data_IF_815827217053
#
_entry.id   IF_815827217053
#
_cell.length_a   1.000
_cell.length_b   1.000
_cell.length_c   1.000
_cell.angle_alpha   90.00
_cell.angle_beta   90.00
_cell.angle_gamma   90.00
#
_symmetry.space_group_name_H-M   'P 1'
#
loop_
_entity.id
_entity.type
_entity.pdbx_description
1 polymer ?
#
# COMPACT_ATOMS: atom_id res chain seq x y z
N UNK A 1 11.64 27.85 -23.02
CA UNK A 1 11.47 26.86 -22.24
C UNK A 1 11.19 25.23 -22.21
N UNK A 2 11.81 24.89 -21.52
CA UNK A 2 11.92 23.41 -22.31
C UNK A 2 10.85 22.76 -21.15
N UNK A 3 10.32 21.75 -22.31
CA UNK A 3 9.13 21.13 -21.30
C UNK A 3 9.30 20.22 -19.84
N UNK A 4 8.71 20.84 -18.72
CA UNK A 4 8.72 19.11 -18.13
C UNK A 4 8.37 18.34 -18.26
N UNK A 5 9.37 17.18 -19.30
CA UNK A 5 8.63 15.73 -19.03
C UNK A 5 9.54 14.89 -17.90
N UNK A 6 8.93 15.08 -17.01
CA UNK A 6 9.02 14.39 -15.85
C UNK A 6 9.65 13.08 -15.64
N UNK A 7 10.63 12.68 -16.06
CA UNK A 7 11.72 11.85 -16.38
C UNK A 7 10.68 10.14 -15.51
N UNK A 8 10.21 9.68 -16.77
CA UNK A 8 9.05 8.63 -16.81
C UNK A 8 9.56 7.72 -15.80
N UNK A 9 10.73 7.29 -16.56
CA UNK A 9 11.79 5.90 -15.65
C UNK A 9 12.42 6.50 -14.64
N UNK A 10 12.35 7.88 -13.77
CA UNK A 10 13.27 8.02 -12.59
C UNK A 10 12.33 7.20 -11.40
N UNK A 11 13.14 6.29 -10.69
CA UNK A 11 12.45 6.20 -9.21
C UNK A 11 12.02 7.05 -8.32
N UNK A 12 10.96 7.04 -7.99
CA UNK A 12 10.54 7.70 -6.45
C UNK A 12 11.47 7.77 -5.55
N UNK A 13 11.59 8.26 -4.40
CA UNK A 13 12.24 8.42 -3.86
C UNK A 13 10.91 8.46 -2.21
N UNK A 14 11.17 7.55 -1.42
CA UNK A 14 10.07 7.64 -0.14
C UNK A 14 10.70 9.11 0.67
N UNK A 15 10.23 10.03 1.00
CA UNK A 15 10.42 10.86 2.49
C UNK A 15 9.70 10.26 3.75
N UNK A 16 10.52 9.25 4.52
CA UNK A 16 9.57 8.63 5.31
C UNK A 16 9.35 10.16 6.27
N UNK A 17 10.25 10.66 6.71
CA UNK A 17 10.09 11.99 7.57
C UNK A 17 8.80 12.73 7.17
N UNK A 18 8.93 13.35 6.22
CA UNK A 18 7.66 13.86 5.77
C UNK A 18 6.27 12.91 5.34
N UNK A 19 6.34 11.81 5.36
CA UNK A 19 4.94 10.65 5.41
C UNK A 19 4.75 10.91 7.09
N UNK A 20 5.85 10.66 7.95
CA UNK A 20 5.40 10.66 9.06
C UNK A 20 5.15 11.88 9.94
N UNK A 21 5.32 13.07 9.09
CA UNK A 21 4.92 14.17 9.95
C UNK A 21 3.40 14.55 9.13
N UNK A 22 2.72 13.92 7.71
CA UNK A 22 1.62 14.33 7.16
C UNK A 22 0.48 13.07 8.15
N UNK A 23 0.82 11.85 8.54
CA UNK A 23 0.28 11.31 8.87
C UNK A 23 0.32 11.66 10.67
N UNK A 24 1.11 12.12 11.01
CA UNK A 24 1.34 12.96 12.62
C UNK A 24 0.03 13.95 12.60
N UNK A 25 0.07 14.88 12.06
CA UNK A 25 -0.57 16.46 11.58
C UNK A 25 -2.13 15.66 11.43
N UNK A 26 -2.48 14.58 10.09
CA UNK A 26 -3.53 14.10 9.99
C UNK A 26 -4.28 13.05 11.34
N UNK A 27 -3.78 12.86 12.35
CA UNK A 27 -4.21 11.51 13.39
C UNK A 27 -4.42 12.91 14.36
N UNK A 28 -3.56 14.22 14.57
CA UNK A 28 -3.97 15.28 15.17
C UNK A 28 -5.38 15.87 15.06
N UNK A 29 -5.42 15.91 13.71
CA UNK A 29 -6.49 16.84 13.08
C UNK A 29 -8.19 15.97 13.26
N UNK A 30 -7.78 14.43 12.97
CA UNK A 30 -8.81 13.59 13.35
C UNK A 30 -9.29 13.61 14.81
N UNK A 31 -8.35 13.36 15.40
CA UNK A 31 -8.57 13.30 16.94
C UNK A 31 -9.38 14.63 17.51
N UNK A 32 -9.12 15.42 17.11
CA UNK A 32 -10.02 16.62 17.38
C UNK A 32 -11.12 17.02 16.69
N UNK A 33 -11.22 15.99 16.28
CA UNK A 33 -13.21 15.97 15.72
C UNK A 33 -13.95 16.14 17.17
N UNK A 34 -14.72 16.57 17.10
CA UNK A 34 -15.79 16.75 18.36
C UNK A 34 -17.02 15.51 17.52
N UNK A 35 -16.45 14.16 18.01
CA UNK A 35 -17.59 13.56 17.59
C UNK A 35 -18.26 12.97 19.41
N UNK A 36 -19.34 13.36 18.99
CA UNK A 36 -20.02 13.28 20.77
C UNK A 36 -20.66 11.78 20.56
N UNK A 37 -20.31 11.34 21.97
CA UNK A 37 -21.23 10.29 22.19
C UNK A 37 -22.28 10.52 22.67
N UNK A 38 -23.45 9.56 21.49
CA UNK A 38 -24.75 10.00 21.71
C UNK A 38 -25.29 9.93 23.06
N UNK A 39 -26.06 11.37 23.06
CA UNK A 39 -26.87 11.45 23.96
C UNK A 39 -26.82 12.61 25.04
N UNK A 40 -25.73 13.44 25.16
CA UNK A 40 -24.97 14.30 26.30
C UNK A 40 -25.12 16.15 25.73
N UNK A 41 -26.04 16.52 25.80
CA UNK A 41 -25.85 17.48 25.98
C UNK A 41 -24.97 18.21 27.71
N UNK A 42 -23.96 19.09 27.46
CA UNK A 42 -23.62 19.71 28.80
C UNK A 42 -24.01 21.25 28.48
N UNK A 43 -24.48 21.45 29.07
CA UNK A 43 -24.96 23.22 29.80
C UNK A 43 -23.72 24.14 29.69
N UNK A 44 -23.34 24.83 28.76
CA UNK A 44 -22.89 26.53 29.61
C UNK A 44 -21.13 25.99 29.73
N UNK A 45 -20.35 27.21 30.16
CA UNK A 45 -20.67 28.65 29.15
C UNK A 45 -19.19 28.72 28.41
N UNK A 46 -19.51 29.67 27.31
CA UNK A 46 -18.00 30.50 27.06
C UNK A 46 -17.09 30.59 27.37
N UNK A 47 -15.99 30.21 26.48
CA UNK A 47 -15.00 30.97 26.36
C UNK A 47 -14.06 30.64 25.32
N UNK A 48 -13.89 31.47 23.76
CA UNK A 48 -12.95 31.04 22.91
C UNK A 48 -13.98 31.53 21.72
N UNK A 49 -14.46 32.83 21.18
CA UNK A 49 -14.69 33.36 20.11
C UNK A 49 -13.37 33.74 19.58
N UNK A 50 -12.32 32.76 19.25
CA UNK A 50 -11.12 33.05 17.96
C UNK A 50 -12.40 32.18 17.04
N UNK A 51 -13.18 33.14 15.84
CA UNK A 51 -13.89 32.78 15.55
C UNK A 51 -14.21 31.56 14.71
N UNK A 52 -15.10 30.73 15.55
CA UNK A 52 -14.77 28.65 15.05
C UNK A 52 -15.41 28.59 13.50
N UNK A 53 -15.59 29.45 12.98
CA UNK A 53 -15.54 29.22 11.56
C UNK A 53 -14.18 29.29 10.84
N UNK A 54 -13.29 30.34 11.40
CA UNK A 54 -11.73 30.21 10.75
C UNK A 54 -11.29 29.38 11.42
N UNK A 55 -11.09 28.75 12.84
CA UNK A 55 -11.41 28.03 13.46
C UNK A 55 -11.06 26.18 11.99
N UNK A 56 -12.30 26.12 12.24
CA UNK A 56 -12.81 25.12 11.10
C UNK A 56 -12.58 25.08 9.77
N UNK A 57 -12.37 26.28 8.84
CA UNK A 57 -11.92 26.13 7.78
C UNK A 57 -10.51 26.19 7.71
N UNK A 58 -9.09 27.19 8.79
CA UNK A 58 -8.05 26.48 8.84
C UNK A 58 -7.60 24.82 9.25
N UNK A 59 -8.64 24.49 9.55
CA UNK A 59 -8.84 22.66 10.23
C UNK A 59 -9.21 22.08 9.15
N UNK A 60 -10.08 22.45 8.62
CA UNK A 60 -10.56 21.44 7.19
C UNK A 60 -9.25 21.98 6.18
N UNK A 61 -8.61 22.84 5.34
CA UNK A 61 -7.77 23.31 4.32
C UNK A 61 -6.09 22.35 5.58
N UNK A 62 -5.87 22.17 6.64
CA UNK A 62 -4.85 21.49 6.86
C UNK A 62 -5.12 19.77 6.82
N UNK A 63 -6.54 19.11 7.29
CA UNK A 63 -6.94 17.80 7.02
C UNK A 63 -7.13 17.74 5.71
N UNK A 64 -7.31 18.60 4.62
CA UNK A 64 -7.32 18.57 3.23
C UNK A 64 -5.86 18.53 2.75
N UNK A 65 -5.04 19.03 3.09
CA UNK A 65 -3.48 18.90 2.62
C UNK A 65 -2.86 17.81 3.02
N UNK A 66 -3.29 17.25 4.52
CA UNK A 66 -2.91 16.03 4.47
C UNK A 66 -3.42 14.86 3.59
N UNK A 67 -4.47 14.77 4.07
CA UNK A 67 -5.02 13.93 2.80
C UNK A 67 -4.99 13.60 1.32
N UNK A 68 -4.75 15.21 0.62
CA UNK A 68 -4.04 15.11 -0.25
C UNK A 68 -2.57 14.57 -1.15
N UNK A 69 -1.54 15.14 0.18
CA UNK A 69 -0.56 14.57 0.61
C UNK A 69 -0.43 12.70 0.53
N UNK A 70 -1.45 12.15 1.48
CA UNK A 70 -1.85 11.02 1.26
C UNK A 70 -1.88 9.97 0.24
N UNK A 71 -2.68 11.03 -1.05
CA UNK A 71 -3.06 10.65 -1.85
C UNK A 71 -2.13 10.37 -3.52
N UNK A 72 -1.05 12.03 -2.75
CA UNK A 72 -0.13 11.87 -4.32
C UNK A 72 1.07 10.75 -3.68
N UNK A 73 0.93 10.14 -2.29
CA UNK A 73 1.76 9.25 -1.94
C UNK A 73 1.18 7.67 -2.18
N UNK A 74 0.55 7.84 -2.24
CA UNK A 74 -0.38 6.41 -3.00
C UNK A 74 -0.11 6.42 -4.86
N UNK A 75 -0.25 7.55 -5.26
CA UNK A 75 0.21 7.33 -6.83
C UNK A 75 1.65 7.42 -7.21
N UNK A 76 2.65 7.79 -5.91
CA UNK A 76 3.84 7.33 -5.91
C UNK A 76 4.45 5.82 -5.41
N UNK A 77 3.78 5.41 -4.49
CA UNK A 77 3.74 3.89 -4.37
C UNK A 77 3.42 3.30 -5.66
N UNK A 78 2.17 3.39 -6.60
CA UNK A 78 1.40 2.50 -7.19
C UNK A 78 2.47 3.01 -8.84
N UNK A 79 3.36 4.02 -8.71
CA UNK A 79 4.30 4.54 -9.63
C UNK A 79 5.92 3.26 -9.50
N UNK A 80 5.76 3.41 -8.35
CA UNK A 80 7.36 2.81 -7.83
C UNK A 80 6.93 1.19 -7.80
N UNK A 81 5.78 0.54 -7.65
CA UNK A 81 5.36 -1.02 -8.36
C UNK A 81 5.17 -1.12 -9.41
N UNK A 82 5.17 -0.06 -10.67
CA UNK A 82 4.93 -0.25 -11.84
C UNK A 82 6.59 -0.49 -12.35
N UNK A 83 7.04 0.18 -12.07
CA UNK A 83 8.54 0.45 -12.54
C UNK A 83 9.60 -0.71 -11.59
N UNK A 84 9.37 -1.09 -10.40
CA UNK A 84 9.19 -2.60 -10.06
C UNK A 84 9.21 -3.95 -11.27
N UNK A 85 7.50 -3.70 -11.04
CA UNK A 85 7.06 -4.80 -12.05
C UNK A 85 7.72 -4.80 -13.69
N UNK A 86 7.69 -3.64 -13.74
CA UNK A 86 8.62 -3.47 -15.44
C UNK A 86 10.46 -3.42 -15.39
N UNK A 87 11.08 -3.88 -14.24
CA UNK A 87 12.82 -3.97 -14.20
C UNK A 87 13.03 -5.43 -14.63
N UNK A 88 13.91 -5.91 -15.01
CA UNK A 88 14.90 -7.21 -15.51
C UNK A 88 15.65 -7.33 -14.42
N UNK A 89 16.63 -8.31 -14.40
CA UNK A 89 16.89 -9.00 -13.56
C UNK A 89 18.47 -8.46 -13.04
N UNK A 90 18.95 -7.54 -14.42
CA UNK A 90 20.92 -6.59 -13.77
C UNK A 90 19.93 -5.36 -13.57
N UNK A 91 18.94 -4.92 -13.34
CA UNK A 91 18.46 -3.95 -12.85
C UNK A 91 17.75 -4.37 -11.60
N UNK A 92 17.17 -5.26 -11.29
CA UNK A 92 16.18 -5.28 -10.51
C UNK A 92 16.96 -5.30 -8.75
N UNK A 93 18.03 -5.74 -8.54
CA UNK A 93 18.97 -5.70 -7.31
C UNK A 93 18.94 -4.14 -7.06
N UNK A 94 18.80 -3.07 -8.18
CA UNK A 94 19.50 -1.99 -7.88
C UNK A 94 18.15 -1.20 -7.47
N UNK A 95 16.93 -1.61 -8.43
CA UNK A 95 15.68 -1.04 -8.02
C UNK A 95 15.14 -1.03 -6.45
N UNK A 96 15.01 -2.69 -6.58
CA UNK A 96 14.91 -2.83 -4.79
C UNK A 96 15.89 -1.98 -4.06
N UNK A 97 16.69 -1.58 -3.90
CA UNK A 97 18.08 -1.06 -2.61
C UNK A 97 17.40 0.78 -3.30
N UNK A 98 17.42 1.08 -4.51
CA UNK A 98 16.52 1.94 -4.08
C UNK A 98 15.16 2.75 -3.79
N UNK A 99 14.47 1.51 -3.77
CA UNK A 99 13.06 1.53 -2.78
C UNK A 99 13.56 1.58 -1.69
N UNK A 100 14.43 0.82 -0.81
CA UNK A 100 14.43 0.54 0.50
C UNK A 100 13.26 0.12 1.17
N UNK A 101 13.36 -1.95 0.97
CA UNK A 101 12.50 -2.65 1.52
C UNK A 101 12.07 -1.86 3.01
N UNK A 102 13.04 -1.58 3.85
CA UNK A 102 12.82 -1.04 5.15
C UNK A 102 11.83 0.28 5.35
N UNK A 103 12.14 1.02 4.44
CA UNK A 103 11.28 2.61 4.03
C UNK A 103 9.67 2.16 3.53
N UNK A 104 9.43 1.28 2.72
CA UNK A 104 8.02 0.75 2.48
C UNK A 104 6.92 -0.15 3.43
N UNK A 105 7.76 -0.69 4.69
CA UNK A 105 7.43 -1.21 5.36
C UNK A 105 7.18 -0.58 6.09
N UNK A 106 7.94 0.68 6.90
CA UNK A 106 7.59 1.62 7.86
C UNK A 106 6.26 2.44 7.11
N UNK A 107 6.48 2.48 5.73
CA UNK A 107 4.92 3.55 5.15
C UNK A 107 3.74 2.91 5.74
N UNK A 108 3.86 1.69 5.41
CA UNK A 108 2.90 0.31 5.22
C UNK A 108 2.79 0.80 7.31
N UNK A 109 3.21 0.66 7.94
CA UNK A 109 3.11 0.35 9.51
C UNK A 109 2.62 1.63 9.70
N UNK A 110 2.97 2.99 9.48
CA UNK A 110 2.73 4.54 9.75
C UNK A 110 0.93 4.48 9.06
N UNK A 111 0.76 4.29 7.86
CA UNK A 111 -0.84 3.81 7.18
C UNK A 111 -1.49 3.47 8.11
N UNK A 112 -1.30 1.97 8.57
CA UNK A 112 -1.75 1.28 9.20
C UNK A 112 -2.44 1.58 10.90
N UNK A 113 -1.43 2.26 11.08
CA UNK A 113 -1.92 3.09 12.64
C UNK A 113 -2.41 4.01 12.66
N UNK A 114 -1.94 4.81 11.59
CA UNK A 114 -3.28 6.09 11.14
C UNK A 114 -4.64 5.50 10.76
N UNK A 115 -5.19 4.42 10.11
CA UNK A 115 -5.96 3.52 9.46
C UNK A 115 -7.16 3.26 10.66
N UNK A 116 -6.02 2.93 11.87
CA UNK A 116 -6.56 2.38 13.13
C UNK A 116 -7.09 3.32 13.91
N UNK A 117 -6.54 4.28 13.69
CA UNK A 117 -7.05 5.64 14.59
C UNK A 117 -8.45 6.65 14.03
N UNK A 118 -7.58 6.71 12.64
CA UNK A 118 -9.29 6.89 11.96
C UNK A 118 -10.52 6.49 12.39
N UNK A 119 -10.47 4.87 12.15
CA UNK A 119 -11.87 3.97 12.17
C UNK A 119 -12.26 4.37 13.95
N UNK A 120 -11.56 4.62 14.92
CA UNK A 120 -11.84 3.81 16.41
C UNK A 120 -12.54 6.28 16.08
N UNK A 121 -12.09 6.64 15.66
CA UNK A 121 -13.12 8.26 15.43
C UNK A 121 -14.31 7.82 14.54
N UNK A 122 -14.06 7.42 13.62
CA UNK A 122 -15.25 7.32 12.55
C UNK A 122 -16.11 6.31 13.59
N UNK A 123 -16.55 5.54 14.28
CA UNK A 123 -16.60 4.64 15.07
C UNK A 123 -17.58 5.49 16.30
N UNK A 124 -17.23 6.40 16.82
CA UNK A 124 -17.80 7.18 17.49
C UNK A 124 -18.25 8.78 17.47
N UNK A 125 -18.42 8.63 15.65
CA UNK A 125 -18.96 9.84 15.22
C UNK A 125 -20.76 9.82 14.89
N UNK A 126 -21.29 10.56 15.00
CA UNK A 126 -22.85 10.62 14.30
C UNK A 126 -22.71 10.62 12.70
N UNK A 127 -23.94 10.26 12.34
CA UNK A 127 -23.99 10.11 10.67
C UNK A 127 -23.53 11.24 10.39
N UNK A 128 -23.86 12.53 10.97
CA UNK A 128 -23.41 13.71 10.18
C UNK A 128 -22.32 14.41 10.27
N UNK A 129 -21.41 13.68 11.35
CA UNK A 129 -20.17 14.01 11.21
C UNK A 129 -19.25 13.32 10.61
N UNK A 130 -19.63 11.84 10.30
CA UNK A 130 -18.98 10.55 9.76
C UNK A 130 -18.35 11.45 7.89
N UNK A 131 -19.13 12.45 7.55
CA UNK A 131 -18.56 13.06 6.29
C UNK A 131 -17.50 13.57 6.33
N UNK A 132 -17.00 14.00 7.44
CA UNK A 132 -15.49 14.83 7.93
C UNK A 132 -14.61 14.00 7.87
N UNK A 133 -14.58 12.85 8.62
CA UNK A 133 -13.66 11.62 8.61
C UNK A 133 -13.07 10.79 7.41
N UNK A 134 -14.44 10.16 6.97
CA UNK A 134 -14.64 9.35 5.18
C UNK A 134 -13.77 9.27 4.62
N UNK A 135 -13.39 10.75 4.06
CA UNK A 135 -12.63 11.40 2.52
C UNK A 135 -11.12 10.59 3.31
N UNK A 136 -10.69 11.18 4.53
CA UNK A 136 -9.05 10.54 5.08
C UNK A 136 -9.38 8.95 5.33
N UNK A 137 -10.19 8.30 6.11
CA UNK A 137 -10.42 6.79 5.96
C UNK A 137 -9.83 6.29 4.34
N UNK A 138 -10.62 6.49 3.19
CA UNK A 138 -10.05 6.13 1.94
C UNK A 138 -9.23 6.04 1.75
N UNK A 139 -8.50 7.60 2.04
CA UNK A 139 -7.50 8.66 1.47
C UNK A 139 -6.14 7.07 2.09
N UNK A 140 -6.38 6.53 3.27
CA UNK A 140 -5.67 6.63 4.25
C UNK A 140 -5.03 4.48 3.65
N UNK A 141 -6.43 4.61 3.92
CA UNK A 141 -6.96 2.58 3.27
C UNK A 141 -6.13 2.67 1.78
N UNK A 142 -6.32 3.17 1.40
CA UNK A 142 -5.96 3.27 -0.27
C UNK A 142 -4.22 3.03 -0.43
N UNK A 143 -3.80 4.20 0.32
CA UNK A 143 -2.42 4.48 0.52
C UNK A 143 -1.81 3.14 1.08
N UNK A 144 -2.03 2.93 2.06
CA UNK A 144 -1.94 1.48 2.89
C UNK A 144 -1.70 0.31 2.03
N UNK A 145 -3.22 -0.06 1.30
CA UNK A 145 -2.88 -0.99 -0.10
C UNK A 145 -2.20 -1.17 -0.96
N UNK A 146 -1.66 0.13 -1.53
CA UNK A 146 -0.81 0.23 -1.99
C UNK A 146 0.74 0.23 -2.16
N UNK A 147 0.67 0.34 -0.48
CA UNK A 147 2.28 0.00 -0.07
C UNK A 147 2.32 -1.66 0.19
N UNK A 148 1.05 -2.24 0.83
CA UNK A 148 1.49 -3.49 0.92
C UNK A 148 1.51 -4.43 -0.22
N UNK A 149 1.14 -3.76 -1.25
CA UNK A 149 0.98 -4.22 -3.17
C UNK A 149 2.72 -4.57 -3.22
N UNK A 150 3.03 -3.24 -3.07
CA UNK A 150 4.51 -2.80 -3.03
C UNK A 150 5.65 -3.68 -2.56
N UNK A 151 5.16 -3.79 -1.29
CA UNK A 151 5.85 -4.71 -0.23
C UNK A 151 6.19 -6.33 -0.58
N UNK A 152 4.82 -6.34 -0.81
CA UNK A 152 4.37 -7.93 -1.33
C UNK A 152 5.49 -8.34 -2.81
N UNK A 153 5.26 -7.54 -3.79
CA UNK A 153 5.89 -7.59 -4.84
C UNK A 153 7.82 -7.44 -4.67
N UNK A 154 8.23 -6.78 -3.86
CA UNK A 154 9.18 -6.58 -3.55
C UNK A 154 10.10 -8.07 -2.93
N UNK A 155 8.75 -8.59 -1.99
CA UNK A 155 9.08 -10.15 -1.35
C UNK A 155 9.50 -11.61 -2.72
N UNK A 156 8.24 -10.86 -3.25
CA UNK A 156 8.48 -12.00 -4.36
C UNK A 156 9.33 -12.08 -5.27
N UNK A 157 9.86 -10.93 -5.38
CA UNK A 157 11.42 -10.42 -6.29
C UNK A 157 12.45 -10.76 -5.99
N UNK A 158 12.43 -10.81 -4.62
CA UNK A 158 13.70 -10.97 -3.79
C UNK A 158 14.33 -12.64 -3.42
N UNK A 159 12.80 -13.46 -4.20
CA UNK A 159 13.08 -14.83 -4.19
C UNK A 159 13.80 -15.44 -4.96
N UNK A 160 15.21 -16.37 -5.02
CA UNK A 160 15.86 -16.68 -6.00
C UNK A 160 14.80 -17.57 -6.75
N UNK A 161 14.93 -18.11 -7.99
CA UNK A 161 14.16 -19.10 -8.46
C UNK A 161 14.87 -19.74 -8.59
N UNK A 162 14.20 -20.83 -7.67
CA UNK A 162 14.87 -22.36 -7.81
C UNK A 162 14.56 -23.02 -9.02
N UNK A 163 15.44 -22.96 -9.78
CA UNK A 163 15.31 -23.82 -10.96
C UNK A 163 15.60 -25.10 -10.48
N UNK A 164 14.36 -25.80 -10.85
CA UNK A 164 14.32 -27.23 -9.87
C UNK A 164 14.92 -28.09 -11.67
N UNK A 165 16.34 -28.27 -11.52
CA UNK A 165 17.14 -29.22 -12.50
C UNK A 165 16.19 -30.82 -12.21
N UNK A 166 15.51 -30.99 -13.28
CA UNK A 166 14.65 -32.62 -12.59
C UNK A 166 15.76 -33.84 -13.51
N UNK A 167 16.28 -34.00 -12.74
CA UNK A 167 17.03 -35.21 -12.53
C UNK A 167 16.05 -36.68 -12.96
N UNK A 168 15.56 -36.80 -13.59
CA UNK A 168 14.48 -37.50 -14.28
C UNK A 168 14.65 -38.46 -15.40
N UNK A 169 15.28 -39.01 -15.41
CA UNK A 169 16.02 -39.75 -16.70
C UNK A 169 14.77 -39.80 -17.61
N UNK A 170 14.53 -38.98 -18.61
CA UNK A 170 13.22 -38.89 -19.72
C UNK A 170 13.64 -40.10 -20.47
N UNK A 171 14.89 -40.63 -20.58
CA UNK A 171 15.10 -41.82 -21.44
C UNK A 171 15.04 -43.40 -20.94
N UNK A 172 15.52 -43.02 -19.77
CA UNK A 172 14.66 -44.07 -19.23
C UNK A 172 13.08 -44.31 -19.03
N UNK A 173 12.54 -43.81 -18.43
CA UNK A 173 11.25 -43.02 -18.67
C UNK A 173 10.47 -43.89 -20.29
N UNK A 174 11.15 -43.18 -21.08
CA UNK A 174 10.60 -43.51 -22.79
C UNK A 174 11.09 -44.83 -22.74
N UNK A 175 12.09 -45.36 -22.42
CA UNK A 175 12.46 -46.95 -22.57
C UNK A 175 11.41 -48.09 -22.41
N UNK A 176 10.91 -47.68 -20.70
CA UNK A 176 9.99 -48.51 -19.86
C UNK A 176 8.80 -47.95 -20.85
N UNK A 177 8.56 -47.14 -20.92
CA UNK A 177 7.10 -46.90 -22.03
C UNK A 177 7.37 -47.81 -22.94
N UNK A 178 8.39 -47.90 -24.27
CA UNK A 178 8.71 -48.61 -25.44
C UNK A 178 8.05 -49.97 -24.46
N UNK A 179 8.91 -50.61 -23.88
CA UNK A 179 9.09 -51.85 -23.20
C UNK A 179 7.89 -52.36 -22.79
N UNK A 180 6.39 -51.37 -22.21
CA UNK A 180 5.55 -51.28 -21.39
C UNK A 180 4.00 -51.71 -22.83
N UNK A 181 4.69 -51.09 -23.69
CA UNK A 181 3.59 -50.85 -24.90
C UNK A 181 3.52 -52.12 -25.95
N UNK A 182 4.91 -52.76 -25.61
CA UNK A 182 5.10 -53.98 -26.25
C UNK A 182 4.24 -55.14 -25.45
N UNK A 183 2.61 -55.28 -25.89
CA UNK A 183 1.67 -56.42 -25.86
C UNK A 183 2.63 -57.56 -26.66
N UNK A 184 2.66 -58.41 -26.21
CA UNK A 184 2.75 -59.83 -26.55
C UNK A 184 1.88 -60.23 -27.58
N UNK A 185 2.22 -60.01 -28.95
CA UNK A 185 1.65 -60.35 -30.39
C UNK A 185 2.59 -62.02 -31.05
N UNK A 186 2.45 -63.12 -29.79
CA UNK A 186 2.51 -64.37 -30.10
C UNK A 186 1.95 -65.27 -30.16
N UNK A 187 0.76 -64.77 -30.97
CA UNK A 187 -0.21 -65.83 -31.65
C UNK A 187 0.62 -66.62 -32.27
N UNK A 188 0.98 -68.13 -31.09
CA UNK A 188 1.28 -69.40 -31.94
C UNK A 188 1.44 -70.22 -30.59
N UNK A 189 0.15 -70.67 -30.08
CA UNK A 189 0.43 -71.93 -29.23
C UNK A 189 -0.37 -72.78 -29.79
N UNK A 190 0.06 -73.97 -29.70
CA UNK A 190 -0.27 -74.80 -30.95
C UNK A 190 -2.01 -75.41 -31.10
#
# INVERSE_FOLDING_TARGET
MPKNEKDKKKMPLFDTFKTSAAVGLLMQQISAVPCIEGNQIPEMPYSYHLSSETSNQIRGLMMDDSINYIKDLTALLNRAYRVLLGSNDPQLELTIATLDPVQTDLLELQLRGLEGAIKNVYARCSEEQIGLVKPALFATAQARASAVKLNHLIDQMKKPVHIVESNIDMEGIRALAKHGSEVFSSGNFH
#
